data_IF_003290235302
#
_entry.id   IF_003290235302
#
_cell.length_a   1.000
_cell.length_b   1.000
_cell.length_c   1.000
_cell.angle_alpha   90.00
_cell.angle_beta   90.00
_cell.angle_gamma   90.00
#
_symmetry.space_group_name_H-M   'P 1'
#
loop_
_entity.id
_entity.type
_entity.pdbx_description
1 polymer ?
#
# COMPACT_ATOMS: atom_id res chain seq x y z
N UNK A 1 2.58 -12.24 25.36
CA UNK A 1 3.39 -11.96 24.14
C UNK A 1 3.70 -12.31 22.79
N UNK A 2 3.02 -12.20 21.84
CA UNK A 2 3.69 -12.74 20.22
C UNK A 2 3.86 -11.37 19.97
N UNK A 3 5.58 -12.27 19.92
CA UNK A 3 6.57 -11.54 19.01
C UNK A 3 6.29 -11.15 17.85
N UNK A 4 5.58 -10.27 17.26
CA UNK A 4 5.91 -9.73 16.14
C UNK A 4 7.40 -10.43 15.13
N UNK A 5 7.09 -11.13 14.19
CA UNK A 5 8.48 -11.86 13.41
C UNK A 5 8.96 -10.92 13.29
N UNK A 6 10.35 -11.12 13.33
CA UNK A 6 11.12 -9.96 12.85
C UNK A 6 11.26 -9.52 11.53
N UNK A 7 10.57 -8.72 10.61
CA UNK A 7 10.18 -8.31 9.20
C UNK A 7 11.54 -8.23 8.82
N UNK A 8 12.27 -8.30 7.96
CA UNK A 8 13.71 -8.10 7.14
C UNK A 8 13.50 -6.50 6.72
N UNK A 9 14.45 -6.37 7.01
CA UNK A 9 14.85 -4.50 6.77
C UNK A 9 13.98 -4.04 5.91
N UNK A 10 13.99 -4.87 4.22
CA UNK A 10 13.91 -4.51 2.88
C UNK A 10 12.04 -4.91 2.97
N UNK A 11 11.56 -5.75 4.15
CA UNK A 11 10.04 -5.64 3.58
C UNK A 11 9.55 -4.31 4.40
N UNK A 12 10.44 -3.80 5.40
CA UNK A 12 9.96 -2.92 5.98
C UNK A 12 9.98 -1.81 5.35
N UNK A 13 11.24 -1.12 4.56
CA UNK A 13 11.67 0.01 3.68
C UNK A 13 10.00 -0.38 3.36
N UNK A 14 9.85 -1.61 2.27
CA UNK A 14 8.77 -1.68 1.05
C UNK A 14 7.93 -1.08 1.25
N UNK A 15 7.22 -1.97 2.84
CA UNK A 15 5.93 -1.72 3.42
C UNK A 15 5.71 -0.25 3.55
N UNK A 16 7.13 0.98 4.24
CA UNK A 16 6.93 2.22 3.58
C UNK A 16 6.92 3.03 2.71
N UNK A 17 7.12 2.10 2.24
CA UNK A 17 7.07 3.00 0.19
C UNK A 17 5.51 2.46 -0.28
N UNK A 18 5.16 1.73 0.16
CA UNK A 18 3.57 1.37 0.23
C UNK A 18 2.62 2.21 0.72
N UNK A 19 2.89 2.89 1.84
CA UNK A 19 1.97 3.62 2.91
C UNK A 19 2.12 4.80 2.23
N UNK A 20 3.61 5.39 1.60
CA UNK A 20 3.76 6.42 1.24
C UNK A 20 3.13 6.94 0.23
N UNK A 21 2.90 5.78 -1.45
CA UNK A 21 1.81 5.75 -1.92
C UNK A 21 0.35 5.75 -1.78
N UNK A 22 0.14 5.00 -0.31
CA UNK A 22 -1.45 4.97 -0.49
C UNK A 22 -1.95 5.94 -0.15
N UNK A 23 -0.87 7.38 0.91
CA UNK A 23 -1.11 8.39 1.53
C UNK A 23 -1.32 9.38 0.26
N UNK A 24 -0.43 9.49 -0.80
CA UNK A 24 -0.55 10.17 -1.98
C UNK A 24 -1.78 10.09 -2.92
N UNK A 25 -2.46 8.87 -2.75
CA UNK A 25 -3.41 8.40 -3.43
C UNK A 25 -4.69 8.80 -2.67
N UNK A 26 -4.70 8.61 -1.75
CA UNK A 26 -5.87 9.27 -1.31
C UNK A 26 -6.02 11.06 -1.25
N UNK A 27 -4.80 11.68 -1.14
CA UNK A 27 -4.45 13.30 -1.25
C UNK A 27 -4.90 13.23 -2.58
N UNK A 28 -5.06 12.51 -3.62
CA UNK A 28 -5.06 12.74 -5.05
C UNK A 28 -7.04 11.96 -4.77
N UNK A 29 -7.43 11.31 -4.31
CA UNK A 29 -9.04 11.32 -4.32
C UNK A 29 -9.57 12.42 -3.59
N UNK A 30 -9.23 13.06 -2.68
CA UNK A 30 -9.68 14.24 -1.93
C UNK A 30 -10.16 15.60 -2.77
N UNK A 31 -8.80 15.58 -3.48
CA UNK A 31 -8.78 16.57 -4.79
C UNK A 31 -9.52 16.11 -5.59
N UNK A 32 -9.51 15.18 -6.74
CA UNK A 32 -10.86 14.48 -7.64
C UNK A 32 -12.39 15.18 -7.21
N UNK A 33 -12.58 14.86 -5.85
CA UNK A 33 -13.57 14.99 -5.60
C UNK A 33 -13.66 16.82 -5.39
N UNK A 34 -13.00 17.83 -4.98
CA UNK A 34 -13.34 19.28 -5.10
C UNK A 34 -12.96 19.85 -6.39
N UNK A 35 -12.46 19.07 -7.77
CA UNK A 35 -11.87 19.67 -8.85
C UNK A 35 -12.94 19.62 -10.21
N UNK A 36 -13.54 21.03 -10.43
CA UNK A 36 -14.32 21.19 -11.56
C UNK A 36 -13.92 20.30 -12.55
N UNK A 37 -12.80 20.47 -13.21
CA UNK A 37 -12.70 20.14 -14.97
C UNK A 37 -11.03 19.82 -15.06
N UNK A 38 -10.24 19.12 -13.97
CA UNK A 38 -8.94 18.22 -14.34
C UNK A 38 -8.71 17.02 -14.09
N UNK A 39 -10.27 16.21 -14.73
CA UNK A 39 -10.04 14.50 -14.57
C UNK A 39 -9.38 14.12 -15.12
N UNK A 40 -8.78 14.01 -16.11
CA UNK A 40 -7.89 13.24 -16.77
C UNK A 40 -6.61 12.89 -16.41
N UNK A 41 -5.81 14.25 -15.90
CA UNK A 41 -4.52 14.15 -14.79
C UNK A 41 -4.54 13.22 -13.95
N UNK A 42 -5.67 13.94 -13.05
CA UNK A 42 -5.90 13.06 -12.00
C UNK A 42 -6.15 11.36 -11.52
N UNK A 43 -6.88 11.14 -12.59
CA UNK A 43 -7.36 9.74 -13.04
C UNK A 43 -6.03 8.93 -14.36
N UNK A 44 -5.02 9.77 -14.97
CA UNK A 44 -3.75 9.46 -15.04
C UNK A 44 -2.41 8.73 -13.81
N UNK A 45 -2.35 10.01 -12.68
CA UNK A 45 -1.64 9.77 -11.77
C UNK A 45 -2.12 9.14 -10.62
N UNK A 46 -3.56 8.93 -10.14
CA UNK A 46 -4.60 8.00 -9.67
C UNK A 46 -3.85 6.54 -10.12
N UNK A 47 -3.95 6.11 -11.28
CA UNK A 47 -3.62 4.94 -12.39
C UNK A 47 -2.18 4.56 -11.92
N UNK A 48 -1.31 5.74 -11.97
CA UNK A 48 0.47 5.63 -11.66
C UNK A 48 0.32 4.85 -10.42
N UNK A 49 0.01 5.51 -9.50
CA UNK A 49 0.39 5.09 -8.22
C UNK A 49 -0.21 3.48 -7.60
N UNK A 50 -1.67 3.34 -7.98
CA UNK A 50 -2.15 2.15 -8.14
C UNK A 50 -0.94 0.88 -8.48
N UNK A 51 -0.91 1.26 -9.21
CA UNK A 51 0.26 0.54 -10.06
C UNK A 51 1.27 0.05 -9.38
N UNK A 52 1.98 1.01 -8.83
CA UNK A 52 3.57 1.42 -8.14
C UNK A 52 2.79 0.24 -7.21
N UNK A 53 1.83 0.92 -6.22
CA UNK A 53 1.27 0.17 -5.07
C UNK A 53 1.44 -1.18 -5.38
N UNK A 54 0.69 -1.82 -6.67
CA UNK A 54 0.42 -3.46 -6.51
C UNK A 54 2.01 -3.69 -7.39
N UNK A 55 2.49 -2.97 -7.90
CA UNK A 55 4.27 -3.90 -8.56
C UNK A 55 4.88 -4.02 -6.80
N UNK A 56 5.06 -3.24 -4.86
CA UNK A 56 5.52 -3.02 -4.34
C UNK A 56 4.58 -4.55 -3.37
N UNK A 57 3.77 -4.54 -3.56
CA UNK A 57 2.58 -5.61 -2.60
C UNK A 57 2.88 -7.34 -3.51
N UNK A 58 3.46 -7.05 -5.04
CA UNK A 58 3.88 -8.24 -5.82
C UNK A 58 5.26 -8.96 -5.36
N UNK A 59 6.17 -7.70 -4.46
CA UNK A 59 7.47 -8.13 -4.02
C UNK A 59 7.19 -9.14 -3.46
N UNK A 60 8.10 -10.46 -3.51
CA UNK A 60 8.38 -11.70 -2.41
C UNK A 60 8.71 -11.62 -1.18
N UNK A 61 9.26 -10.18 -0.65
CA UNK A 61 9.91 -10.38 0.72
C UNK A 61 8.42 -9.93 1.05
N UNK A 62 7.66 -8.94 0.72
CA UNK A 62 6.76 -8.19 1.38
C UNK A 62 5.43 -9.51 1.08
N UNK A 63 5.28 -10.01 0.39
CA UNK A 63 4.21 -11.21 0.42
C UNK A 63 4.63 -12.07 1.01
N UNK A 64 5.53 -12.62 1.73
CA UNK A 64 6.25 -13.92 2.57
C UNK A 64 5.49 -13.43 4.09
N UNK A 65 6.18 -11.82 4.28
CA UNK A 65 5.59 -11.43 5.27
C UNK A 65 4.13 -11.25 5.72
N UNK A 66 3.75 -10.92 4.76
CA UNK A 66 2.32 -10.61 4.54
C UNK A 66 1.65 -12.12 5.03
N UNK A 67 1.91 -13.27 4.56
CA UNK A 67 1.56 -14.54 4.71
C UNK A 67 1.82 -14.93 6.00
N UNK A 68 2.92 -14.54 6.46
CA UNK A 68 3.33 -14.69 7.92
C UNK A 68 2.67 -14.00 9.25
N UNK A 69 2.23 -12.79 8.62
CA UNK A 69 1.40 -11.95 9.36
C UNK A 69 -0.30 -12.40 9.50
N UNK A 70 -0.52 -13.21 8.07
CA UNK A 70 -1.78 -14.07 7.88
C UNK A 70 -1.57 -15.44 9.10
N UNK A 71 -0.71 -16.20 9.07
CA UNK A 71 -1.17 -17.37 9.56
C UNK A 71 -0.47 -17.23 11.33
N UNK A 72 -0.48 -15.87 11.65
CA UNK A 72 0.15 -15.54 13.19
C UNK A 72 -1.31 -14.54 13.85
N UNK A 73 -2.08 -14.47 12.86
CA UNK A 73 -3.65 -13.35 13.13
C UNK A 73 -3.57 -12.10 13.30
N UNK A 74 -2.71 -11.45 13.19
CA UNK A 74 -2.34 -9.89 13.00
C UNK A 74 -2.52 -9.61 11.84
N UNK A 75 -3.10 -9.80 10.56
CA UNK A 75 -3.67 -9.21 9.97
C UNK A 75 -4.93 -8.66 10.40
N UNK A 76 -5.60 -7.83 9.84
CA UNK A 76 -6.99 -7.84 9.90
C UNK A 76 -7.88 -8.36 9.29
N UNK A 77 -8.57 -9.21 9.87
CA UNK A 77 -9.56 -10.19 9.36
C UNK A 77 -10.48 -9.49 8.43
N UNK A 78 -10.99 -9.87 7.02
CA UNK A 78 -11.73 -9.44 6.32
C UNK A 78 -12.94 -8.94 7.04
N UNK A 79 -13.61 -8.20 7.66
CA UNK A 79 -15.03 -8.08 8.05
C UNK A 79 -15.67 -8.49 6.23
#
# INVERSE_FOLDING_TARGET
>A
MTAVTAASDAALIRLAGIAAHVEELMALDYQAEKAPVGLKAIRNDRRRKVEAILLLLADPEVRDYLAELEREGLLPVKG
#
